data_IF_528156895237
#
_entry.id   IF_528156895237
#
_cell.length_a   1.000
_cell.length_b   1.000
_cell.length_c   1.000
_cell.angle_alpha   90.00
_cell.angle_beta   90.00
_cell.angle_gamma   90.00
#
_symmetry.space_group_name_H-M   'P 1'
#
loop_
_entity.id
_entity.type
_entity.pdbx_description
1 polymer ?
#
# COMPACT_ATOMS: atom_id res chain seq x y z
N UNK A 1 -2.86 -0.67 -13.30
CA UNK A 1 -3.24 -2.10 -13.39
C UNK A 1 -2.81 -2.48 -15.01
N UNK A 2 -1.31 -2.22 -15.52
CA UNK A 2 -1.14 -2.58 -16.12
C UNK A 2 -0.49 -3.39 -16.34
N UNK A 3 -0.71 -4.81 -15.16
CA UNK A 3 -0.49 -6.01 -15.66
C UNK A 3 -1.34 -6.72 -16.53
N UNK A 4 -2.92 -5.97 -16.29
CA UNK A 4 -3.52 -7.31 -16.44
C UNK A 4 -4.37 -6.07 -18.22
N UNK A 5 -3.61 -5.24 -18.30
CA UNK A 5 -4.05 -4.66 -19.66
C UNK A 5 -2.69 -5.18 -20.47
N UNK A 6 -1.77 -5.30 -20.33
CA UNK A 6 -0.81 -6.09 -21.08
C UNK A 6 -1.40 -7.39 -21.24
N UNK A 7 -1.80 -8.44 -20.66
CA UNK A 7 -2.24 -9.72 -20.84
C UNK A 7 -3.33 -9.45 -21.47
N UNK A 8 -4.31 -8.19 -21.74
CA UNK A 8 -5.26 -8.55 -22.99
C UNK A 8 -4.91 -7.58 -24.60
N UNK A 9 -3.75 -7.17 -24.23
CA UNK A 9 -3.05 -6.22 -25.46
C UNK A 9 -2.11 -7.08 -26.20
N UNK A 10 -1.53 -7.89 -25.48
CA UNK A 10 -0.48 -9.16 -26.42
C UNK A 10 -1.56 -10.09 -27.17
N UNK A 11 -1.71 -9.88 -27.98
CA UNK A 11 -2.13 -10.59 -29.17
C UNK A 11 -3.51 -11.03 -28.64
N UNK A 12 -4.83 -10.31 -29.04
CA UNK A 12 -5.94 -10.36 -29.64
C UNK A 12 -6.81 -9.51 -30.21
N UNK A 13 -7.10 -10.16 -31.19
CA UNK A 13 -8.79 -9.78 -32.30
C UNK A 13 -9.68 -10.50 -31.37
N UNK A 14 -9.82 -11.71 -30.65
CA UNK A 14 -10.44 -12.59 -30.25
C UNK A 14 -10.45 -12.35 -28.63
N UNK A 15 -11.01 -11.33 -28.23
CA UNK A 15 -11.23 -10.78 -27.10
C UNK A 15 -12.71 -11.32 -26.72
N UNK A 16 -13.24 -12.33 -25.84
CA UNK A 16 -14.25 -12.63 -25.63
C UNK A 16 -15.06 -12.32 -24.17
N UNK A 17 -15.92 -12.23 -23.56
CA UNK A 17 -16.32 -11.88 -21.98
C UNK A 17 -15.74 -12.96 -21.49
N UNK A 18 -15.67 -14.38 -22.05
CA UNK A 18 -15.12 -15.60 -20.99
C UNK A 18 -13.90 -15.64 -20.75
N UNK A 19 -13.05 -14.92 -21.05
CA UNK A 19 -11.73 -14.95 -20.76
C UNK A 19 -11.35 -14.62 -19.50
N UNK A 20 -10.47 -15.77 -18.74
CA UNK A 20 -9.84 -15.49 -17.65
C UNK A 20 -8.82 -15.42 -17.17
N UNK A 21 -8.44 -14.31 -16.29
CA UNK A 21 -6.99 -14.41 -16.11
C UNK A 21 -6.35 -15.23 -14.67
N UNK A 22 -5.78 -15.65 -15.02
CA UNK A 22 -5.69 -16.85 -13.54
C UNK A 22 -4.28 -15.66 -12.44
N UNK A 23 -5.45 -15.56 -11.29
CA UNK A 23 -4.18 -14.63 -10.79
C UNK A 23 -3.66 -15.11 -9.18
N UNK A 24 -2.80 -16.12 -8.86
CA UNK A 24 -2.49 -16.91 -8.07
C UNK A 24 -2.04 -16.44 -6.72
N UNK A 25 -1.09 -15.29 -7.04
CA UNK A 25 -0.45 -14.56 -6.36
C UNK A 25 -1.32 -12.98 -5.51
N UNK A 26 -2.42 -12.72 -5.67
CA UNK A 26 -3.47 -11.85 -4.87
C UNK A 26 -4.70 -12.81 -4.43
N UNK A 27 -5.15 -12.28 -3.29
CA UNK A 27 -6.59 -13.27 -2.36
C UNK A 27 -7.76 -12.40 -3.39
N UNK A 28 -9.07 -13.29 -3.37
CA UNK A 28 -10.14 -12.80 -3.61
C UNK A 28 -10.48 -11.02 -3.12
N UNK A 29 -10.09 -11.20 -1.27
CA UNK A 29 -10.08 -10.15 -0.99
C UNK A 29 -8.99 -8.83 -1.22
N UNK A 30 -8.09 -9.00 -1.48
CA UNK A 30 -7.29 -8.04 -2.10
C UNK A 30 -7.68 -7.62 -3.24
N UNK A 31 -8.31 -8.56 -4.06
CA UNK A 31 -8.56 -8.01 -5.64
C UNK A 31 -9.66 -7.23 -5.48
N UNK A 32 -10.72 -7.63 -4.46
CA UNK A 32 -11.89 -6.80 -4.36
C UNK A 32 -11.63 -5.54 -3.92
N UNK A 33 -11.45 -5.61 -2.98
CA UNK A 33 -10.48 -3.68 -2.36
C UNK A 33 -10.10 -2.99 -3.52
N UNK A 34 -9.10 -4.14 -4.32
CA UNK A 34 -7.90 -2.86 -5.54
C UNK A 34 -9.39 -2.99 -6.71
N UNK A 35 -10.19 -3.36 -6.50
CA UNK A 35 -11.26 -3.44 -7.73
C UNK A 35 -11.87 -2.04 -7.23
N UNK A 36 -12.38 -2.01 -6.03
CA UNK A 36 -13.22 -1.09 -5.38
C UNK A 36 -12.68 0.26 -5.54
N UNK A 37 -11.19 0.69 -4.58
CA UNK A 37 -10.20 1.65 -5.15
C UNK A 37 -10.40 2.58 -6.31
N UNK A 38 -10.28 1.31 -7.05
CA UNK A 38 -10.27 2.16 -9.08
C UNK A 38 -11.60 2.41 -9.44
N UNK A 39 -12.67 1.34 -8.82
CA UNK A 39 -14.36 1.67 -9.14
C UNK A 39 -14.37 3.31 -8.73
N UNK A 40 -14.18 3.60 -7.64
CA UNK A 40 -14.56 5.15 -7.20
C UNK A 40 -13.56 6.31 -7.80
N UNK A 41 -12.26 5.82 -7.81
CA UNK A 41 -11.51 6.47 -8.76
C UNK A 41 -11.50 7.49 -9.99
N UNK A 42 -12.31 6.49 -10.66
CA UNK A 42 -13.08 6.42 -11.79
C UNK A 42 -14.03 7.24 -12.08
N UNK A 43 -14.91 6.86 -10.89
CA UNK A 43 -16.21 7.57 -11.13
C UNK A 43 -15.76 9.07 -10.57
N UNK A 44 -14.80 9.66 -10.21
CA UNK A 44 -13.57 10.84 -9.62
C UNK A 44 -13.83 11.22 -10.71
N UNK A 45 -13.24 10.66 -11.97
CA UNK A 45 -12.50 11.13 -13.00
C UNK A 45 -13.61 11.29 -13.87
N UNK A 46 -14.77 10.79 -13.76
CA UNK A 46 -15.84 11.04 -14.79
C UNK A 46 -16.81 12.39 -14.82
N UNK A 47 -16.63 12.72 -13.65
CA UNK A 47 -17.32 14.30 -12.77
C UNK A 47 -16.65 15.15 -13.13
N UNK A 48 -17.95 16.32 -13.79
CA UNK A 48 -17.72 17.71 -14.71
C UNK A 48 -18.05 18.87 -13.91
N UNK A 49 -17.20 19.36 -13.15
CA UNK A 49 -16.32 19.94 -12.29
C UNK A 49 -15.70 18.15 -11.90
N UNK A 50 -14.41 18.00 -11.63
CA UNK A 50 -13.75 16.90 -11.24
C UNK A 50 -13.97 17.40 -9.63
N UNK A 51 -14.11 16.22 -8.89
CA UNK A 51 -13.49 16.41 -7.13
C UNK A 51 -13.27 17.15 -6.71
N UNK A 52 -12.87 18.00 -5.76
CA UNK A 52 -11.62 18.75 -5.22
C UNK A 52 -10.59 17.71 -4.63
N UNK A 53 -9.30 17.84 -4.54
CA UNK A 53 -8.05 17.21 -3.81
C UNK A 53 -8.36 16.43 -2.65
N UNK A 54 -9.07 17.38 -2.02
CA UNK A 54 -9.71 17.02 -0.33
C UNK A 54 -10.61 16.04 -0.57
N UNK A 55 -11.13 15.88 -1.17
CA UNK A 55 -12.74 15.01 -1.61
C UNK A 55 -11.96 13.44 -1.80
N UNK A 56 -10.79 13.21 -2.73
CA UNK A 56 -10.37 12.16 -2.79
C UNK A 56 -9.84 11.72 -2.05
N UNK A 57 -8.91 12.56 -1.75
CA UNK A 57 -7.80 12.35 -0.38
C UNK A 57 -8.91 11.87 0.97
N UNK A 58 -9.65 12.58 1.24
CA UNK A 58 -11.07 11.50 2.05
C UNK A 58 -11.52 10.61 1.61
N UNK A 59 -11.68 10.05 0.69
CA UNK A 59 -11.92 8.26 0.25
C UNK A 59 -10.20 7.79 0.67
N UNK A 60 -9.43 8.11 0.20
CA UNK A 60 -8.24 7.21 0.77
C UNK A 60 -8.17 7.60 1.80
N UNK A 61 -7.91 7.90 2.95
CA UNK A 61 -7.87 7.69 4.38
C UNK A 61 -9.22 6.79 4.39
N UNK A 62 -10.39 6.98 4.44
CA UNK A 62 -11.45 6.27 4.80
C UNK A 62 -10.93 5.05 4.39
N UNK A 63 -10.67 4.49 3.48
CA UNK A 63 -10.48 3.58 2.93
C UNK A 63 -9.29 2.79 3.49
N UNK A 64 -8.26 3.38 3.76
CA UNK A 64 -7.32 3.20 4.93
C UNK A 64 -7.72 2.68 6.09
N UNK A 65 -8.81 3.49 6.96
CA UNK A 65 -9.11 3.73 8.40
C UNK A 65 -9.54 2.15 8.75
N UNK A 66 -9.64 1.23 7.88
CA UNK A 66 -10.28 0.31 8.42
C UNK A 66 -9.27 -0.88 8.20
N UNK A 67 -7.87 -0.82 7.83
CA UNK A 67 -6.41 -1.54 7.69
C UNK A 67 -6.02 -2.08 8.40
N UNK A 68 -6.14 -3.34 9.20
CA UNK A 68 -4.80 -3.64 10.16
C UNK A 68 -3.72 -3.38 8.63
N UNK A 69 -2.61 -3.75 9.89
CA UNK A 69 -0.93 -3.68 9.26
C UNK A 69 -0.80 -4.58 8.74
N UNK A 70 -1.55 -5.85 9.17
CA UNK A 70 -1.43 -7.57 7.81
C UNK A 70 -2.21 -7.11 6.21
N UNK A 71 -3.33 -6.54 6.39
CA UNK A 71 -4.20 -6.28 4.90
C UNK A 71 -3.25 -5.32 4.66
N UNK A 72 -2.86 -4.39 4.89
CA UNK A 72 -1.96 -3.19 4.32
C UNK A 72 -0.81 -3.33 3.77
N UNK A 73 -0.14 -4.15 4.10
CA UNK A 73 1.40 -5.06 3.66
C UNK A 73 0.73 -5.99 2.64
N UNK A 74 0.03 -6.89 2.73
CA UNK A 74 -0.56 -7.48 1.35
C UNK A 74 -1.40 -7.00 0.60
N UNK A 75 -1.95 -6.00 0.60
CA UNK A 75 -2.42 -5.17 -0.26
C UNK A 75 -1.04 -4.23 -1.10
N UNK A 76 0.10 -3.84 -0.48
CA UNK A 76 1.10 -3.21 -1.20
C UNK A 76 1.49 -4.35 -1.93
N UNK A 77 1.76 -5.46 -1.79
CA UNK A 77 2.44 -6.71 -2.64
C UNK A 77 1.52 -6.77 -3.47
N UNK A 78 0.04 -7.26 -3.45
CA UNK A 78 -1.06 -7.10 -4.41
C UNK A 78 -1.37 -5.77 -5.08
N UNK A 79 -0.80 -4.57 -5.10
CA UNK A 79 -0.61 -3.41 -5.60
C UNK A 79 0.61 -3.33 -6.98
N UNK A 80 1.98 -3.95 -6.54
CA UNK A 80 2.74 -3.69 -6.65
C UNK A 80 2.65 -5.18 -8.31
N UNK A 81 2.32 -5.82 -7.75
CA UNK A 81 2.01 -7.38 -8.53
C UNK A 81 1.46 -6.99 -9.50
N UNK A 82 0.11 -6.44 -9.17
CA UNK A 82 -1.00 -5.91 -10.53
C UNK A 82 -0.29 -4.53 -11.11
N UNK A 83 0.75 -3.87 -11.13
CA UNK A 83 1.23 -2.53 -11.22
C UNK A 83 0.31 -1.53 -11.33
N UNK A 84 -0.19 -1.38 -9.99
CA UNK A 84 -1.25 0.09 -9.52
C UNK A 84 -0.48 0.85 -9.28
N UNK A 85 0.06 2.08 -9.79
CA UNK A 85 1.33 3.05 -9.37
C UNK A 85 0.22 3.91 -8.46
N UNK A 86 -1.06 4.33 -8.25
CA UNK A 86 -2.09 5.15 -7.71
C UNK A 86 -2.21 4.63 -6.33
N UNK A 87 -2.81 3.30 -6.50
CA UNK A 87 -2.67 2.72 -5.42
C UNK A 87 -1.57 2.28 -4.66
N UNK A 88 -0.78 1.87 -4.82
CA UNK A 88 0.96 1.79 -4.47
C UNK A 88 1.28 3.19 -3.49
N UNK A 89 0.84 4.01 -4.03
CA UNK A 89 1.79 5.19 -4.14
C UNK A 89 0.49 5.80 -2.48
N UNK A 90 -0.72 5.84 -2.27
CA UNK A 90 -1.33 5.54 -1.72
C UNK A 90 -1.46 4.64 -0.26
N UNK A 91 -1.05 3.73 -0.63
CA UNK A 91 -0.56 2.52 0.26
C UNK A 91 0.86 2.84 0.95
N UNK A 92 1.42 2.94 0.23
CA UNK A 92 3.17 3.66 0.66
C UNK A 92 2.85 4.83 1.63
N UNK A 93 2.20 5.93 1.13
CA UNK A 93 1.82 7.35 2.12
C UNK A 93 1.47 7.26 3.59
N UNK A 94 0.19 5.84 3.18
CA UNK A 94 -0.37 5.41 4.47
C UNK A 94 0.05 4.53 5.78
N UNK A 95 1.86 4.06 5.03
CA UNK A 95 2.74 3.10 5.44
C UNK A 95 3.75 4.02 5.78
N UNK A 96 4.21 4.78 5.54
CA UNK A 96 5.11 6.40 6.24
C UNK A 96 4.49 7.10 7.01
N UNK A 97 3.06 7.08 7.33
CA UNK A 97 2.04 7.77 8.23
C UNK A 97 2.28 6.76 9.58
N UNK A 98 2.07 5.61 9.27
CA UNK A 98 1.97 4.82 10.45
C UNK A 98 2.90 4.20 11.54
N UNK A 99 4.64 4.50 10.12
CA UNK A 99 5.43 4.16 11.17
C UNK A 99 6.12 5.18 11.66
N UNK A 100 5.45 6.96 10.84
CA UNK A 100 6.20 8.18 11.40
C UNK A 100 6.16 8.61 12.92
N UNK A 101 7.41 8.93 13.47
CA UNK A 101 7.65 9.04 14.83
C UNK A 101 7.41 7.63 15.83
N UNK A 102 7.42 6.56 15.60
CA UNK A 102 7.41 5.13 16.20
C UNK A 102 8.85 5.02 16.24
N UNK A 103 9.20 3.56 17.28
CA UNK A 103 10.46 3.42 17.96
C UNK A 103 10.45 2.71 17.31
N UNK A 104 11.84 2.60 16.81
CA UNK A 104 12.60 1.60 15.60
C UNK A 104 12.06 -0.12 16.17
N UNK A 105 11.77 -0.41 17.03
CA UNK A 105 10.74 -1.61 17.84
C UNK A 105 9.65 -2.02 17.14
N UNK A 106 8.92 -0.60 16.75
CA UNK A 106 7.57 -0.61 16.19
C UNK A 106 7.76 -0.92 15.01
N UNK A 107 8.75 -0.61 14.37
CA UNK A 107 9.05 -0.11 13.17
C UNK A 107 9.08 -1.56 12.56
N UNK A 108 10.56 -2.21 13.20
CA UNK A 108 10.84 -3.46 13.20
C UNK A 108 9.72 -4.40 13.11
N UNK A 109 9.01 -4.22 14.32
CA UNK A 109 7.78 -5.70 14.66
C UNK A 109 6.70 -5.00 13.27
N UNK A 110 6.51 -4.01 12.95
CA UNK A 110 5.70 -4.05 11.78
C UNK A 110 5.90 -4.26 10.23
N UNK A 111 7.13 -4.11 10.24
CA UNK A 111 8.04 -4.78 8.53
C UNK A 111 8.19 -6.24 8.89
N UNK A 112 8.22 -6.92 9.89
CA UNK A 112 8.33 -8.08 10.11
C UNK A 112 10.29 -8.47 10.14
N UNK A 113 10.91 -7.36 10.64
CA UNK A 113 12.25 -7.42 10.44
C UNK A 113 13.19 -7.71 12.45
N UNK A 114 13.68 -8.67 11.80
CA UNK A 114 14.42 -9.25 13.22
C UNK A 114 15.39 -8.06 13.55
N UNK A 115 15.51 -8.16 14.71
CA UNK A 115 16.77 -7.24 14.97
C UNK A 115 17.90 -8.49 15.12
N UNK A 116 19.02 -7.40 14.41
CA UNK A 116 20.38 -8.41 14.17
C UNK A 116 21.94 -8.07 14.75
N UNK A 117 21.19 -6.87 15.36
CA UNK A 117 22.81 -5.97 16.03
C UNK A 117 22.93 -6.93 17.17
N UNK A 118 23.84 -6.95 17.57
CA UNK A 118 24.47 -7.37 19.18
C UNK A 118 24.07 -6.26 20.24
N UNK A 119 23.78 -6.51 21.47
CA UNK A 119 23.50 -5.41 22.53
C UNK A 119 24.42 -4.65 22.41
N UNK A 120 25.96 -4.22 22.29
CA UNK A 120 26.85 -3.46 21.98
C UNK A 120 26.81 -2.84 20.90
N UNK A 121 26.53 -3.46 19.89
CA UNK A 121 26.17 -2.17 18.59
C UNK A 121 25.24 -1.77 18.57
N UNK A 122 23.74 -2.25 19.39
CA UNK A 122 22.52 -1.53 19.15
C UNK A 122 23.40 -0.04 20.44
N UNK A 123 23.50 -0.29 21.05
CA UNK A 123 23.53 0.87 22.35
C UNK A 123 25.08 1.86 21.54
N UNK A 124 26.26 1.40 20.28
CA UNK A 124 27.45 2.34 20.11
C UNK A 124 25.87 3.15 19.30
N UNK A 125 25.30 2.74 18.20
CA UNK A 125 24.48 2.87 16.83
C UNK A 125 23.48 3.86 18.03
N UNK A 126 22.87 3.91 18.66
CA UNK A 126 21.94 4.60 19.75
C UNK A 126 22.53 5.70 19.89
N UNK A 127 23.69 5.72 20.75
CA UNK A 127 24.62 6.53 21.36
C UNK A 127 24.84 7.40 19.94
N UNK A 128 25.61 7.26 18.92
CA UNK A 128 25.80 7.49 17.73
C UNK A 128 24.27 8.30 16.85
N UNK A 129 23.08 8.17 17.05
CA UNK A 129 21.81 8.33 17.10
C UNK A 129 20.95 8.86 17.71
N UNK A 130 21.78 9.84 18.98
CA UNK A 130 20.46 10.32 19.93
C UNK A 130 19.80 10.87 19.49
N UNK A 131 19.55 12.06 18.35
CA UNK A 131 18.85 13.37 17.81
C UNK A 131 17.46 12.28 17.37
N UNK A 132 17.88 10.99 16.94
CA UNK A 132 16.45 10.12 16.05
C UNK A 132 15.76 9.53 17.19
N UNK A 133 15.85 9.24 18.59
CA UNK A 133 14.93 8.82 19.54
C UNK A 133 14.07 10.19 20.06
N UNK A 134 13.98 11.25 20.09
CA UNK A 134 13.30 12.86 20.40
C UNK A 134 12.33 12.59 20.14
N UNK A 135 11.12 12.71 20.71
CA UNK A 135 9.98 12.72 20.43
C UNK A 135 8.97 11.52 19.48
N UNK A 136 9.75 10.50 19.77
CA UNK A 136 8.79 9.45 19.74
C UNK A 136 7.49 8.92 20.17
N UNK A 137 6.73 8.50 19.89
CA UNK A 137 5.47 8.48 20.17
C UNK A 137 5.59 7.01 20.83
N UNK A 138 4.65 6.89 22.30
CA UNK A 138 3.94 5.85 22.82
C UNK A 138 4.17 4.81 21.43
N UNK A 139 4.81 3.57 21.83
CA UNK A 139 4.39 2.46 21.05
C UNK A 139 2.60 2.14 20.38
#
# INVERSE_FOLDING_TARGET
>A
METVKSFFDVGNEDRTKDMTLPMLNVSAEHMSAILDFYRKHLEFRKRIPPPPAEGVKAFNDAFLENKSNEQLKELIMAANFLNTKELLDVLTDATAERIKNKSVEYVRAFLGIENDFTPEEEVKIRAENEWAFDGVDED
#
